data_IF_727144503247
#
_entry.id   IF_727144503247
#
_cell.length_a   1.000
_cell.length_b   1.000
_cell.length_c   1.000
_cell.angle_alpha   90.00
_cell.angle_beta   90.00
_cell.angle_gamma   90.00
#
_symmetry.space_group_name_H-M   'P 1'
#
loop_
_entity.id
_entity.type
_entity.pdbx_description
1 polymer ?
#
# COMPACT_ATOMS: atom_id res chain seq x y z
N UNK A 1 6.65 7.72 9.11
CA UNK A 1 5.69 7.53 9.80
C UNK A 1 4.41 7.79 9.46
N UNK A 2 4.32 8.86 9.22
CA UNK A 2 2.84 9.14 8.40
C UNK A 2 1.88 8.04 8.01
N UNK A 3 3.45 7.75 6.61
CA UNK A 3 2.54 6.61 5.90
C UNK A 3 1.64 5.13 6.41
N UNK A 4 2.51 4.99 7.52
CA UNK A 4 2.42 3.46 8.37
C UNK A 4 1.09 4.20 9.09
N UNK A 5 1.13 5.01 10.04
CA UNK A 5 0.01 5.60 10.84
C UNK A 5 -1.20 5.80 9.77
N UNK A 6 -0.96 5.66 8.80
CA UNK A 6 -2.34 5.83 7.96
C UNK A 6 -2.49 4.43 7.29
N UNK A 7 -2.07 3.61 6.90
CA UNK A 7 -2.05 2.00 6.44
C UNK A 7 -2.53 1.45 7.75
N UNK A 8 -2.26 1.90 8.95
CA UNK A 8 -3.19 1.23 10.36
C UNK A 8 -4.28 1.85 10.48
N UNK A 9 -4.59 3.23 10.43
CA UNK A 9 -5.53 3.72 10.76
C UNK A 9 -7.11 2.77 9.07
N UNK A 10 -6.14 2.99 7.92
CA UNK A 10 -7.26 2.15 7.17
C UNK A 10 -7.43 0.59 6.98
N UNK A 11 -6.47 0.30 8.26
CA UNK A 11 -6.54 -1.26 8.16
C UNK A 11 -7.31 -1.34 9.64
N UNK A 12 -7.63 -0.43 10.28
CA UNK A 12 -8.76 -0.58 11.34
C UNK A 12 -10.23 -0.14 10.99
N UNK A 13 -10.31 0.73 10.27
CA UNK A 13 -11.50 1.13 9.44
C UNK A 13 -12.05 0.17 8.66
N UNK A 14 -11.07 -0.47 8.12
CA UNK A 14 -11.65 -1.92 7.18
C UNK A 14 -12.24 -3.25 7.94
N UNK A 15 -11.74 -3.21 9.32
CA UNK A 15 -11.81 -4.15 10.23
C UNK A 15 -13.50 -3.61 10.78
N UNK A 16 -13.31 -2.63 11.22
CA UNK A 16 -14.58 -2.12 11.31
C UNK A 16 -15.90 -1.79 10.50
N UNK A 17 -15.28 -1.85 9.69
CA UNK A 17 -17.19 -2.20 8.19
C UNK A 17 -17.39 -3.61 8.09
N UNK A 18 -15.84 -4.22 8.60
CA UNK A 18 -16.58 -5.58 8.25
C UNK A 18 -17.60 -6.38 9.28
N UNK A 19 -17.41 -5.82 11.13
CA UNK A 19 -17.80 -5.51 12.11
C UNK A 19 -19.38 -5.42 11.70
N UNK A 20 -19.46 -4.07 11.55
CA UNK A 20 -20.86 -3.18 11.53
C UNK A 20 -21.66 -4.09 10.08
N UNK A 21 -20.84 -4.56 8.99
CA UNK A 21 -21.65 -5.07 8.54
C UNK A 21 -22.45 -7.02 8.87
N UNK A 22 -21.36 -7.89 9.88
CA UNK A 22 -21.91 -8.38 10.51
C UNK A 22 -23.22 -8.30 11.79
N UNK A 23 -23.08 -7.32 12.53
CA UNK A 23 -23.86 -6.67 13.15
C UNK A 23 -25.01 -6.18 12.45
N UNK A 24 -25.12 -5.47 11.35
CA UNK A 24 -26.38 -5.23 10.51
C UNK A 24 -26.46 -6.10 9.42
N UNK A 25 -26.48 -7.75 9.58
CA UNK A 25 -26.54 -9.33 8.82
C UNK A 25 -28.24 -8.64 7.88
N UNK A 26 -28.88 -8.67 8.82
CA UNK A 26 -30.42 -8.82 8.19
C UNK A 26 -30.54 -7.63 6.87
N UNK A 27 -30.41 -6.22 7.59
CA UNK A 27 -30.38 -5.14 6.89
C UNK A 27 -29.67 -5.72 5.36
N UNK A 28 -28.60 -5.68 5.35
CA UNK A 28 -27.50 -6.44 4.38
C UNK A 28 -27.66 -7.22 3.56
N UNK A 29 -28.40 -8.27 4.10
CA UNK A 29 -29.33 -8.83 3.58
C UNK A 29 -30.37 -8.99 2.16
N UNK A 30 -30.89 -7.73 3.00
CA UNK A 30 -32.47 -7.49 2.76
C UNK A 30 -31.74 -6.77 1.72
N UNK A 31 -30.54 -5.81 1.96
CA UNK A 31 -30.41 -4.64 0.10
C UNK A 31 -29.69 -5.85 -0.71
N UNK A 32 -28.76 -7.19 -0.74
CA UNK A 32 -28.57 -7.57 -1.93
C UNK A 32 -29.77 -8.43 -2.03
N UNK A 33 -30.22 -8.88 -1.56
CA UNK A 33 -31.63 -9.95 -2.20
C UNK A 33 -32.45 -9.03 -2.87
N UNK A 34 -33.17 -7.45 -2.39
CA UNK A 34 -33.94 -6.33 -3.22
C UNK A 34 -33.46 -6.10 -4.39
N UNK A 35 -31.74 -6.01 -4.22
CA UNK A 35 -31.06 -5.47 -5.53
C UNK A 35 -31.24 -6.45 -6.19
N UNK A 36 -30.85 -7.50 -6.27
CA UNK A 36 -30.90 -8.86 -6.96
C UNK A 36 -31.70 -8.96 -7.73
N UNK A 37 -33.03 -9.13 -7.23
CA UNK A 37 -34.08 -9.19 -7.69
C UNK A 37 -35.01 -8.18 -8.13
N UNK A 38 -34.46 -7.19 -8.29
CA UNK A 38 -34.92 -6.01 -9.21
C UNK A 38 -33.99 -5.61 -10.32
N UNK A 39 -32.52 -6.27 -10.24
CA UNK A 39 -32.08 -6.71 -11.79
C UNK A 39 -32.19 -7.59 -12.65
N UNK A 40 -32.77 -8.73 -12.05
CA UNK A 40 -33.28 -9.88 -12.65
C UNK A 40 -34.73 -9.58 -13.09
N UNK A 41 -36.13 -8.70 -12.61
CA UNK A 41 -36.80 -8.26 -12.96
C UNK A 41 -36.70 -7.33 -14.01
N UNK A 42 -35.76 -6.06 -13.58
CA UNK A 42 -36.11 -5.09 -14.46
C UNK A 42 -35.18 -4.96 -15.31
N UNK A 43 -33.97 -5.28 -15.30
CA UNK A 43 -32.58 -4.79 -15.66
C UNK A 43 -31.62 -3.97 -15.03
N UNK A 44 -30.27 -3.81 -15.23
CA UNK A 44 -29.73 -2.70 -14.81
C UNK A 44 -29.64 -1.77 -14.41
N UNK A 45 -30.32 -0.72 -16.19
CA UNK A 45 -30.32 0.60 -16.39
C UNK A 45 -31.50 1.01 -15.41
N UNK A 46 -32.68 0.18 -15.35
CA UNK A 46 -33.91 0.68 -14.44
C UNK A 46 -33.81 0.64 -13.12
N UNK A 47 -33.15 -0.66 -12.56
CA UNK A 47 -32.93 -0.90 -11.38
C UNK A 47 -31.77 0.69 -10.96
N UNK A 48 -30.80 0.88 -11.47
CA UNK A 48 -29.96 2.04 -11.47
C UNK A 48 -31.01 3.09 -11.24
N UNK A 49 -32.00 3.30 -11.64
CA UNK A 49 -32.85 4.54 -11.59
C UNK A 49 -33.46 4.61 -10.69
N UNK A 50 -34.29 3.18 -10.40
CA UNK A 50 -35.27 3.12 -9.06
C UNK A 50 -34.50 3.03 -7.51
N UNK A 51 -32.93 2.73 -7.52
CA UNK A 51 -32.26 3.10 -6.06
C UNK A 51 -31.90 4.35 -5.76
N UNK A 52 -31.85 5.23 -6.66
CA UNK A 52 -31.95 6.85 -6.30
C UNK A 52 -32.74 6.92 -5.39
N UNK A 53 -33.84 6.82 -5.34
CA UNK A 53 -34.81 7.15 -4.19
C UNK A 53 -34.73 6.54 -2.81
N UNK A 54 -33.41 5.42 -2.61
CA UNK A 54 -33.83 5.04 -1.63
C UNK A 54 -32.64 5.31 -0.79
N UNK A 55 -32.30 5.47 0.58
CA UNK A 55 -31.76 6.55 1.47
C UNK A 55 -30.40 5.39 1.90
N UNK A 56 -30.65 4.35 1.60
CA UNK A 56 -29.40 3.13 1.70
C UNK A 56 -28.80 2.48 0.81
N UNK A 57 -29.08 3.17 -0.23
CA UNK A 57 -27.89 2.80 -1.18
C UNK A 57 -27.94 4.55 -2.30
N UNK A 58 -26.06 4.17 -2.38
CA UNK A 58 -25.87 5.73 -2.70
C UNK A 58 -25.21 5.41 -4.11
N UNK A 59 -25.39 4.20 -4.33
CA UNK A 59 -24.90 3.96 -5.99
C UNK A 59 -24.69 2.35 -6.59
N UNK A 60 -25.12 2.53 -7.60
CA UNK A 60 -24.71 0.89 -8.06
C UNK A 60 -23.85 0.88 -9.59
N UNK A 61 -22.74 0.03 -9.47
CA UNK A 61 -21.91 -0.04 -10.21
C UNK A 61 -22.22 -1.53 -11.05
N UNK A 62 -22.84 -1.59 -12.51
CA UNK A 62 -22.90 -2.75 -13.06
C UNK A 62 -21.60 -3.64 -13.48
N UNK A 63 -20.41 -3.07 -13.89
CA UNK A 63 -19.36 -3.68 -14.40
C UNK A 63 -18.57 -4.33 -13.52
N UNK A 64 -18.91 -4.00 -11.96
CA UNK A 64 -18.27 -4.72 -11.14
C UNK A 64 -18.98 -5.47 -10.33
N UNK A 65 -20.64 -5.18 -10.60
CA UNK A 65 -21.64 -6.02 -10.13
C UNK A 65 -21.58 -5.21 -8.47
N UNK A 66 -21.53 -4.20 -8.04
CA UNK A 66 -21.39 -3.98 -6.80
C UNK A 66 -22.23 -2.96 -6.79
N UNK A 67 -22.61 -2.53 -5.34
CA UNK A 67 -23.72 -1.61 -4.73
C UNK A 67 -22.61 -0.41 -3.30
N UNK A 68 -22.98 0.85 -3.81
CA UNK A 68 -22.53 1.44 -2.53
C UNK A 68 -23.71 1.53 -1.65
N UNK A 69 -23.80 1.41 -0.31
CA UNK A 69 -24.93 0.85 0.79
C UNK A 69 -24.25 2.25 1.71
N UNK A 70 -25.19 2.43 2.48
CA UNK A 70 -24.82 3.22 4.07
C UNK A 70 -25.07 1.69 4.69
N UNK A 71 -24.42 1.49 6.36
CA UNK A 71 -25.26 0.91 7.21
C UNK A 71 -25.89 2.14 8.20
N UNK A 72 -26.93 1.55 8.99
CA UNK A 72 -27.34 2.30 9.84
C UNK A 72 -26.44 2.27 11.31
N UNK A 73 -26.78 3.41 12.01
CA UNK A 73 -25.66 4.12 13.17
C UNK A 73 -26.78 3.38 14.36
N UNK A 74 -26.20 3.82 15.51
CA UNK A 74 -26.93 3.25 16.55
C UNK A 74 -28.23 3.74 16.90
N UNK A 75 -28.97 4.85 16.17
CA UNK A 75 -30.12 5.91 15.97
C UNK A 75 -30.93 4.81 14.72
N UNK A 76 -30.38 4.15 13.80
CA UNK A 76 -30.86 3.43 12.84
C UNK A 76 -30.48 4.39 11.60
N UNK A 77 -30.28 5.40 11.56
CA UNK A 77 -30.17 6.57 10.50
C UNK A 77 -28.82 6.03 9.30
N UNK A 78 -29.17 6.28 8.10
CA UNK A 78 -28.46 5.67 6.76
C UNK A 78 -27.12 6.83 7.62
N UNK A 79 -25.60 5.92 7.75
CA UNK A 79 -24.31 6.66 8.36
C UNK A 79 -23.06 6.07 7.61
N UNK A 80 -22.65 4.97 7.97
CA UNK A 80 -21.41 4.25 6.99
C UNK A 80 -21.87 3.61 5.92
N UNK A 81 -20.86 4.22 4.80
CA UNK A 81 -20.82 3.85 3.70
C UNK A 81 -19.93 2.77 3.16
N UNK A 82 -20.40 1.95 2.69
CA UNK A 82 -20.07 0.34 2.49
C UNK A 82 -20.35 -0.05 0.59
N UNK A 83 -19.15 -1.01 0.28
CA UNK A 83 -18.88 -1.60 -0.84
C UNK A 83 -19.37 -2.45 -0.58
N UNK A 84 -20.83 -3.02 -1.31
CA UNK A 84 -20.92 -4.74 -0.87
C UNK A 84 -21.06 -5.36 -3.09
N UNK A 85 -20.46 -6.46 -2.62
CA UNK A 85 -20.13 -7.32 -3.94
C UNK A 85 -21.87 -8.10 -3.86
N UNK A 86 -22.79 -7.99 -5.37
CA UNK A 86 -23.88 -8.73 -5.30
C UNK A 86 -23.92 -9.92 -5.51
N UNK A 87 -22.17 -10.62 -6.01
CA UNK A 87 -22.45 -11.61 -6.13
C UNK A 87 -21.84 -12.29 -4.63
N UNK A 88 -21.62 -12.15 -3.62
CA UNK A 88 -21.09 -12.12 -2.45
C UNK A 88 -22.59 -12.69 -1.57
N UNK A 89 -22.07 -13.21 -0.53
CA UNK A 89 -23.26 -13.32 0.75
C UNK A 89 -22.61 -12.49 1.76
N UNK A 90 -23.10 -12.09 2.39
CA UNK A 90 -23.02 -11.08 4.05
C UNK A 90 -22.34 -11.31 4.17
N UNK A 91 -21.42 -12.69 4.36
CA UNK A 91 -20.83 -13.29 4.99
C UNK A 91 -19.04 -13.11 4.35
N UNK A 92 -19.06 -13.38 2.90
CA UNK A 92 -18.43 -13.27 1.85
C UNK A 92 -17.69 -11.41 1.83
N UNK A 93 -18.76 -10.53 1.30
CA UNK A 93 -18.63 -9.43 1.78
C UNK A 93 -17.70 -8.69 3.27
N UNK A 94 -18.36 -9.11 4.35
CA UNK A 94 -17.49 -9.09 5.55
C UNK A 94 -16.07 -9.70 5.92
N UNK A 95 -15.87 -10.69 5.18
CA UNK A 95 -15.25 -11.34 4.95
C UNK A 95 -13.76 -10.61 4.23
N UNK A 96 -14.29 -10.02 2.99
CA UNK A 96 -13.67 -9.28 2.13
C UNK A 96 -12.14 -8.16 2.98
N UNK A 97 -13.50 -7.13 3.36
CA UNK A 97 -13.31 -6.33 4.45
C UNK A 97 -12.26 -6.97 5.42
N UNK A 98 -12.62 -8.20 6.54
CA UNK A 98 -11.57 -8.43 6.71
C UNK A 98 -10.45 -9.07 6.66
N UNK A 99 -10.11 -9.28 5.62
CA UNK A 99 -8.94 -9.65 4.58
C UNK A 99 -8.39 -8.32 3.84
N UNK A 100 -8.60 -7.31 3.57
CA UNK A 100 -8.10 -6.05 3.15
C UNK A 100 -7.72 -5.27 4.59
N UNK A 101 -8.19 -5.37 5.50
CA UNK A 101 -7.89 -4.78 6.92
C UNK A 101 -7.03 -5.93 7.66
N UNK A 102 -6.56 -7.20 7.57
CA UNK A 102 -5.11 -7.61 7.50
C UNK A 102 -4.00 -7.52 6.74
N UNK A 103 -4.50 -7.41 5.35
CA UNK A 103 -3.22 -6.90 4.41
C UNK A 103 -2.79 -5.67 4.75
N UNK A 104 -3.80 -4.46 5.02
CA UNK A 104 -3.33 -3.15 5.34
C UNK A 104 -2.53 -3.39 6.71
N UNK A 105 -2.84 -4.06 7.71
CA UNK A 105 -2.31 -3.81 9.00
C UNK A 105 -1.05 -4.84 8.64
N UNK A 106 -0.54 -5.82 8.03
CA UNK A 106 0.86 -6.72 7.89
C UNK A 106 1.45 -5.68 6.86
N UNK A 107 1.23 -4.49 6.03
CA UNK A 107 2.33 -3.87 5.35
C UNK A 107 2.13 -2.62 6.51
N UNK A 108 1.81 -2.14 7.29
CA UNK A 108 2.29 -1.17 8.09
C UNK A 108 3.36 -1.51 9.04
N UNK A 109 3.41 -3.26 9.65
CA UNK A 109 4.20 -3.85 10.26
C UNK A 109 5.49 -3.72 9.57
N UNK A 110 5.40 -4.16 8.09
CA UNK A 110 6.29 -4.53 7.45
C UNK A 110 7.07 -3.10 7.31
N UNK A 111 6.63 -2.30 6.83
CA UNK A 111 6.88 -0.88 6.71
C UNK A 111 7.85 -0.42 7.99
N UNK A 112 7.01 -0.26 9.15
CA UNK A 112 7.64 -0.18 10.42
C UNK A 112 8.90 -1.36 11.08
N UNK A 113 8.82 -2.43 10.44
CA UNK A 113 9.98 -3.48 10.68
C UNK A 113 11.26 -2.81 9.60
N UNK A 114 10.92 -2.66 8.56
CA UNK A 114 11.80 -2.01 7.41
C UNK A 114 12.24 -0.65 7.90
N UNK A 115 11.70 0.38 8.63
CA UNK A 115 12.29 1.53 9.25
C UNK A 115 12.88 1.55 10.63
N UNK A 116 12.61 0.74 11.00
CA UNK A 116 13.76 0.05 12.38
C UNK A 116 15.18 -0.21 12.36
N UNK A 117 14.61 -1.80 11.04
CA UNK A 117 16.22 -2.17 10.60
C UNK A 117 17.58 -0.72 10.01
N UNK A 118 16.67 0.06 9.09
CA UNK A 118 16.89 1.28 8.35
C UNK A 118 17.68 2.10 9.58
N UNK A 119 16.92 2.39 10.67
CA UNK A 119 17.57 3.48 11.77
C UNK A 119 18.57 2.47 12.20
N UNK A 120 19.04 1.33 12.59
CA UNK A 120 19.88 0.51 13.06
C UNK A 120 20.98 0.47 12.44
N UNK A 121 20.86 0.39 10.66
CA UNK A 121 21.78 0.09 9.89
C UNK A 121 22.46 1.82 10.07
N UNK A 122 21.67 3.01 9.95
CA UNK A 122 22.37 4.12 10.37
C UNK A 122 23.40 4.51 11.15
N UNK A 123 22.49 3.98 12.45
CA UNK A 123 23.11 3.87 13.87
C UNK A 123 24.72 3.41 13.97
N UNK A 124 24.96 2.01 13.07
CA UNK A 124 26.14 1.28 13.08
C UNK A 124 26.77 2.13 12.06
N UNK A 125 26.84 2.69 10.87
CA UNK A 125 27.43 3.54 9.75
C UNK A 125 27.93 5.05 10.80
N UNK A 126 27.19 5.33 11.94
CA UNK A 126 27.66 6.57 12.27
C UNK A 126 28.39 6.61 13.52
N UNK A 127 28.08 5.48 14.10
CA UNK A 127 29.32 4.89 15.24
C UNK A 127 30.73 4.18 14.25
N UNK A 128 30.97 3.77 13.85
CA UNK A 128 31.66 3.32 13.32
C UNK A 128 32.63 4.72 12.37
N UNK A 129 31.39 5.79 11.97
CA UNK A 129 32.50 7.14 11.43
C UNK A 129 33.33 7.39 12.35
N UNK A 130 32.45 8.01 13.35
CA UNK A 130 33.11 8.09 14.82
C UNK A 130 33.99 7.59 14.91
N UNK A 131 34.50 6.66 15.17
CA UNK A 131 35.45 5.93 15.31
C UNK A 131 36.48 5.98 14.64
N UNK A 132 36.38 5.91 13.46
CA UNK A 132 37.22 5.89 12.46
C UNK A 132 37.72 7.36 12.01
N UNK A 133 37.03 8.78 12.63
CA UNK A 133 37.57 9.97 12.59
C UNK A 133 38.23 10.20 13.88
N UNK A 134 37.95 9.53 15.32
CA UNK A 134 38.24 9.39 16.28
C UNK A 134 39.83 8.65 15.99
N UNK A 135 40.26 7.46 15.55
CA UNK A 135 41.13 7.21 15.14
C UNK A 135 42.27 7.79 14.03
N UNK A 136 41.60 9.15 13.32
CA UNK A 136 42.78 9.58 12.54
C UNK A 136 42.42 9.19 11.30
N UNK A 137 41.54 8.08 10.87
CA UNK A 137 41.43 7.36 9.61
C UNK A 137 40.66 7.88 8.84
N UNK A 138 41.01 8.72 7.68
CA UNK A 138 39.96 9.47 7.11
C UNK A 138 39.52 8.13 5.84
N UNK A 139 38.31 8.19 5.87
CA UNK A 139 37.44 7.31 5.47
C UNK A 139 37.42 7.90 3.79
N UNK A 140 38.25 7.56 2.86
CA UNK A 140 38.14 7.99 1.41
C UNK A 140 36.99 7.21 0.95
N UNK A 141 36.14 7.85 0.96
CA UNK A 141 34.68 7.62 0.14
C UNK A 141 34.92 6.84 -0.79
N UNK A 142 34.62 5.27 -0.12
CA UNK A 142 34.05 4.70 -2.30
C UNK A 142 33.65 5.13 -3.18
N UNK A 143 34.51 5.39 -4.00
CA UNK A 143 33.91 6.15 -5.59
C UNK A 143 32.85 4.76 -5.78
N UNK A 144 31.93 5.05 -6.16
CA UNK A 144 30.58 4.05 -6.34
C UNK A 144 30.99 3.89 -8.15
N UNK A 145 31.41 4.78 -8.95
CA UNK A 145 31.93 4.58 -10.35
C UNK A 145 33.32 4.55 -10.70
N UNK A 146 34.09 4.04 -11.15
CA UNK A 146 35.26 3.59 -11.44
C UNK A 146 35.22 4.90 -12.93
N UNK A 147 36.53 5.50 -13.34
CA UNK A 147 36.56 6.01 -14.29
C UNK A 147 36.93 4.70 -15.63
N UNK A 148 36.82 4.93 -17.20
CA UNK A 148 37.03 3.87 -17.67
C UNK A 148 38.07 3.52 -17.87
N UNK A 149 39.50 4.47 -17.67
CA UNK A 149 41.05 4.50 -17.72
C UNK A 149 41.39 3.86 -16.28
N UNK A 150 41.00 3.52 -15.38
CA UNK A 150 41.35 2.70 -13.96
C UNK A 150 41.21 1.37 -14.15
N UNK A 151 40.76 0.74 -15.18
CA UNK A 151 40.91 -0.97 -15.72
C UNK A 151 42.52 -0.75 -15.91
N UNK A 152 43.17 0.02 -16.14
CA UNK A 152 44.49 0.28 -17.19
C UNK A 152 45.98 0.76 -16.30
N UNK A 153 46.89 0.70 -16.72
CA UNK A 153 47.73 1.56 -15.53
C UNK A 153 47.96 3.14 -15.82
N UNK A 154 48.00 3.80 -15.18
CA UNK A 154 47.72 5.39 -15.54
C UNK A 154 48.82 6.05 -14.49
N UNK A 155 49.13 7.32 -15.00
CA UNK A 155 49.46 8.04 -14.18
C UNK A 155 48.77 9.75 -14.81
N UNK A 156 48.83 11.05 -13.80
CA UNK A 156 48.47 12.34 -14.17
C UNK A 156 50.40 12.58 -14.47
N UNK A 157 50.56 13.47 -15.61
CA UNK A 157 51.72 13.62 -15.68
C UNK A 157 51.66 15.20 -15.21
N UNK A 158 52.78 16.13 -14.70
CA UNK A 158 53.42 17.40 -14.37
C UNK A 158 52.28 18.18 -15.61
N UNK A 159 52.14 18.00 -16.07
CA UNK A 159 51.56 19.11 -17.34
C UNK A 159 49.99 18.64 -17.56
N UNK A 160 49.44 17.75 -16.56
CA UNK A 160 47.87 17.55 -16.21
C UNK A 160 47.43 16.75 -17.29
N UNK A 161 47.97 15.96 -18.30
CA UNK A 161 48.17 15.09 -19.25
C UNK A 161 47.70 13.87 -18.37
N UNK A 162 46.70 13.16 -18.90
CA UNK A 162 46.52 11.25 -18.52
C UNK A 162 47.36 10.65 -19.39
N UNK A 163 48.31 9.93 -18.56
CA UNK A 163 49.52 8.72 -19.49
C UNK A 163 48.43 7.40 -18.93
N UNK A 164 48.19 6.16 -20.09
CA UNK A 164 47.74 5.60 -20.11
C UNK A 164 48.49 4.47 -20.55
N UNK A 165 48.50 3.55 -19.85
CA UNK A 165 49.69 1.89 -20.43
C UNK A 165 48.49 0.23 -20.16
N UNK A 166 48.65 -0.49 -21.15
CA UNK A 166 48.12 -2.02 -20.89
C UNK A 166 48.80 -2.76 -20.10
N UNK A 167 48.10 -3.45 -19.14
CA UNK A 167 48.38 -4.30 -18.27
C UNK A 167 49.39 -5.08 -18.56
N UNK A 168 49.12 -5.39 -19.85
CA UNK A 168 50.32 -6.74 -20.30
C UNK A 168 50.07 -6.46 -21.74
N UNK A 169 51.04 -7.18 -22.52
CA UNK A 169 51.53 -7.72 -24.26
C UNK A 169 50.19 -7.06 -24.82
N UNK A 170 49.20 -7.76 -24.40
CA UNK A 170 47.86 -8.07 -25.36
C UNK A 170 46.98 -6.38 -25.10
N UNK A 171 47.15 -5.61 -23.90
CA UNK A 171 46.35 -4.73 -23.63
C UNK A 171 47.05 -3.72 -24.20
N UNK A 172 48.59 -2.91 -24.98
CA UNK A 172 49.30 -2.29 -25.33
C UNK A 172 48.77 -2.24 -26.66
#
# INVERSE_FOLDING_TARGET
>A
VAAIEKLTQKGGKQQDIGKAIQEHWAHVESLLNQVNASIEEIGWDATRTAIKGIDWIVSANPSERTIQARLPDEQGEPSTEITLHLDQTVHQNAQFYFAKGRKDKQRAEGAKAALEETQKRQKKVEKQRAKDEAAGRVTLAKRNKKFWFEGYRWTLMSSGQLLIGGRDAKGN
#
